data_IF_750453881701
#
_entry.id   IF_750453881701
#
_cell.length_a   1.000
_cell.length_b   1.000
_cell.length_c   1.000
_cell.angle_alpha   90.00
_cell.angle_beta   90.00
_cell.angle_gamma   90.00
#
_symmetry.space_group_name_H-M   'P 1'
#
loop_
_entity.id
_entity.type
_entity.pdbx_description
1 polymer ?
#
# COMPACT_ATOMS: atom_id res chain seq x y z
N UNK A 1 -25.56 -2.49 -2.82
CA UNK A 1 -24.90 -1.24 -2.61
C UNK A 1 -26.27 -0.98 -3.94
N UNK A 2 -26.34 -1.68 -5.19
CA UNK A 2 -27.29 -1.23 -6.54
C UNK A 2 -28.53 -0.76 -5.53
N UNK A 3 -29.00 -1.75 -4.24
CA UNK A 3 -30.14 -1.23 -3.87
C UNK A 3 -30.28 0.21 -3.73
N UNK A 4 -29.43 0.98 -2.73
CA UNK A 4 -28.84 2.20 -2.46
C UNK A 4 -28.80 2.90 -3.66
N UNK A 5 -27.62 2.97 -4.79
CA UNK A 5 -28.34 3.30 -5.64
C UNK A 5 -29.04 3.81 -6.71
N UNK A 6 -30.43 2.88 -6.23
CA UNK A 6 -31.50 2.50 -6.79
C UNK A 6 -32.41 3.44 -6.26
N UNK A 7 -32.34 3.17 -4.90
CA UNK A 7 -33.09 4.47 -4.01
C UNK A 7 -32.43 6.16 -4.66
N UNK A 8 -31.43 6.08 -4.50
CA UNK A 8 -30.68 7.95 -4.80
C UNK A 8 -31.37 7.93 -6.52
N UNK A 9 -31.91 7.08 -7.33
CA UNK A 9 -32.51 7.36 -8.63
C UNK A 9 -33.39 7.13 -8.61
N UNK A 10 -34.25 6.79 -7.49
CA UNK A 10 -35.58 6.57 -7.26
C UNK A 10 -36.30 8.17 -6.98
N UNK A 11 -37.38 8.01 -7.91
CA UNK A 11 -38.19 9.35 -7.82
C UNK A 11 -38.72 9.80 -6.54
N UNK A 12 -38.19 9.92 -5.31
CA UNK A 12 -38.69 10.34 -3.94
C UNK A 12 -39.80 11.82 -4.50
N UNK A 13 -41.16 11.66 -4.30
CA UNK A 13 -42.21 12.43 -4.44
C UNK A 13 -42.16 13.19 -2.96
N UNK A 14 -41.75 14.45 -3.48
CA UNK A 14 -42.74 15.68 -2.55
C UNK A 14 -41.63 16.74 -2.13
N UNK A 15 -41.57 18.34 -2.64
CA UNK A 15 -41.27 19.17 -2.37
C UNK A 15 -39.52 19.85 -1.54
N UNK A 16 -39.15 19.23 -1.57
CA UNK A 16 -37.57 18.99 -1.49
C UNK A 16 -36.35 18.50 -2.52
N UNK A 17 -35.72 19.68 -3.45
CA UNK A 17 -34.56 19.19 -4.12
C UNK A 17 -33.39 18.99 -3.24
N UNK A 18 -33.59 17.75 -2.88
CA UNK A 18 -32.52 16.91 -1.90
C UNK A 18 -31.52 16.87 -2.38
N UNK A 19 -30.04 18.34 -2.88
CA UNK A 19 -29.17 17.40 -3.45
C UNK A 19 -27.81 16.81 -2.35
N UNK A 20 -27.29 16.01 -2.72
CA UNK A 20 -25.85 16.02 -1.84
C UNK A 20 -24.16 15.84 -2.55
N UNK A 21 -23.79 16.85 -1.97
CA UNK A 21 -22.35 17.95 -2.59
C UNK A 21 -21.97 16.92 -2.09
N UNK A 22 -20.61 15.96 -2.83
CA UNK A 22 -19.46 15.16 -1.92
C UNK A 22 -18.15 15.64 -1.98
N UNK A 23 -17.90 16.45 -1.79
CA UNK A 23 -15.95 17.13 -1.90
C UNK A 23 -15.32 16.08 -1.29
N UNK A 24 -14.61 15.78 -2.40
CA UNK A 24 -13.31 14.51 -2.37
C UNK A 24 -12.00 15.55 -2.83
N UNK A 25 -10.99 15.72 -1.44
CA UNK A 25 -10.00 15.83 -1.58
C UNK A 25 -9.32 14.80 -2.06
N UNK A 26 -8.43 15.37 -3.26
CA UNK A 26 -6.82 13.67 -3.91
C UNK A 26 -7.71 12.79 -3.70
N UNK A 27 -8.77 12.75 -5.17
CA UNK A 27 -9.19 11.80 -5.59
C UNK A 27 -8.12 10.69 -6.48
N UNK A 28 -7.13 10.65 -6.27
CA UNK A 28 -5.95 10.06 -6.92
C UNK A 28 -5.02 9.68 -5.51
N UNK A 29 -5.73 9.69 -4.48
CA UNK A 29 -4.61 9.24 -3.24
C UNK A 29 -4.94 7.84 -3.37
N UNK A 30 -3.59 6.87 -2.79
CA UNK A 30 -3.38 6.21 -2.82
C UNK A 30 -4.80 4.64 -2.39
N UNK A 31 -5.44 4.90 -1.51
CA UNK A 31 -6.50 4.44 -1.19
C UNK A 31 -7.53 4.36 -2.41
N UNK A 32 -7.56 5.11 -3.00
CA UNK A 32 -8.85 5.60 -3.77
C UNK A 32 -8.09 5.03 -5.32
N UNK A 33 -6.90 4.80 -5.50
CA UNK A 33 -6.29 4.73 -6.99
C UNK A 33 -7.19 3.04 -7.23
N UNK A 34 -7.09 2.07 -6.76
CA UNK A 34 -8.11 0.95 -7.07
C UNK A 34 -9.41 1.19 -8.32
N UNK A 35 -9.16 0.22 -9.29
CA UNK A 35 -10.39 0.38 -9.96
C UNK A 35 -11.90 0.08 -9.53
N UNK A 36 -12.02 -0.81 -8.36
CA UNK A 36 -12.88 -1.10 -7.89
C UNK A 36 -13.66 0.42 -7.31
N UNK A 37 -12.94 1.07 -6.72
CA UNK A 37 -13.01 2.62 -5.74
C UNK A 37 -13.46 3.05 -6.52
N UNK A 38 -13.19 3.46 -8.03
CA UNK A 38 -13.27 4.38 -8.74
C UNK A 38 -14.47 4.11 -9.58
N UNK A 39 -14.73 3.03 -9.97
CA UNK A 39 -15.87 2.72 -10.88
C UNK A 39 -17.04 3.18 -9.57
N UNK A 40 -17.16 2.60 -8.46
CA UNK A 40 -18.14 2.86 -7.60
C UNK A 40 -18.24 4.74 -7.03
N UNK A 41 -17.14 4.94 -7.64
CA UNK A 41 -17.30 6.65 -7.51
C UNK A 41 -18.18 7.33 -8.62
N UNK A 42 -17.77 6.65 -9.99
CA UNK A 42 -18.46 7.04 -11.14
C UNK A 42 -19.84 6.53 -11.07
N UNK A 43 -20.33 5.51 -10.97
CA UNK A 43 -21.42 5.10 -10.35
C UNK A 43 -22.27 6.11 -9.66
N UNK A 44 -22.10 6.53 -8.69
CA UNK A 44 -21.92 7.34 -7.65
C UNK A 44 -22.19 8.92 -7.99
N UNK A 45 -21.47 9.06 -9.24
CA UNK A 45 -21.59 10.77 -9.96
C UNK A 45 -22.75 10.48 -10.80
N UNK A 46 -22.93 9.55 -11.63
CA UNK A 46 -24.20 8.88 -12.66
C UNK A 46 -25.36 9.70 -12.52
N UNK A 47 -25.72 9.40 -10.61
CA UNK A 47 -26.75 9.63 -10.28
C UNK A 47 -27.10 11.21 -10.26
N UNK A 48 -28.95 11.42 -10.43
CA UNK A 48 -29.29 13.07 -10.44
C UNK A 48 -28.74 13.46 -9.44
N UNK A 49 -29.47 12.85 -7.84
CA UNK A 49 -29.39 13.96 -7.27
C UNK A 49 -27.86 13.97 -6.33
N UNK A 50 -27.00 13.51 -7.06
CA UNK A 50 -25.29 13.75 -6.49
C UNK A 50 -24.21 14.68 -7.30
N UNK A 51 -23.60 15.40 -6.39
CA UNK A 51 -22.67 16.46 -7.25
C UNK A 51 -21.20 16.63 -6.80
N UNK A 52 -20.36 15.95 -7.38
CA UNK A 52 -19.01 15.38 -6.96
C UNK A 52 -18.37 16.87 -7.24
N UNK A 53 -17.17 17.31 -6.10
CA UNK A 53 -16.46 18.09 -6.86
C UNK A 53 -14.46 17.40 -6.57
N UNK A 54 -13.84 17.57 -6.65
CA UNK A 54 -13.15 17.12 -6.46
C UNK A 54 -11.46 17.29 -6.87
N UNK A 55 -10.38 17.17 -6.24
CA UNK A 55 -9.06 17.66 -6.23
C UNK A 55 -8.58 16.41 -7.27
N UNK A 56 -7.37 17.18 -7.90
CA UNK A 56 -6.38 16.16 -8.35
C UNK A 56 -4.77 16.80 -8.38
N UNK A 57 -3.84 16.02 -7.69
CA UNK A 57 -2.42 16.93 -7.80
C UNK A 57 -1.43 15.51 -8.60
N UNK A 58 -1.99 14.32 -8.48
CA UNK A 58 -1.19 13.40 -9.64
C UNK A 58 -0.84 13.79 -11.50
N UNK A 59 0.29 13.66 -11.96
CA UNK A 59 0.11 13.87 -13.09
C UNK A 59 -0.56 13.01 -13.86
N UNK A 60 -0.50 11.92 -13.51
CA UNK A 60 -1.10 10.33 -13.98
C UNK A 60 -2.88 9.96 -13.48
N UNK A 61 -3.30 10.79 -12.72
CA UNK A 61 -4.73 10.87 -12.51
C UNK A 61 -5.67 10.55 -13.78
N UNK A 62 -5.66 11.25 -14.46
CA UNK A 62 -6.50 10.69 -15.38
C UNK A 62 -6.34 9.60 -16.16
N UNK A 63 -5.41 8.77 -16.06
CA UNK A 63 -4.76 7.31 -16.69
C UNK A 63 -5.65 6.23 -15.59
N UNK A 64 -6.30 6.78 -14.50
CA UNK A 64 -7.44 6.04 -13.59
C UNK A 64 -8.50 5.99 -14.38
N UNK A 65 -9.22 6.55 -15.10
CA UNK A 65 -10.59 6.73 -15.94
C UNK A 65 -10.30 6.38 -17.32
N UNK A 66 -11.62 4.97 -17.72
CA UNK A 66 -11.90 4.66 -18.70
C UNK A 66 -12.42 5.63 -19.35
N UNK A 67 -12.26 5.22 -20.60
CA UNK A 67 -13.18 6.39 -21.98
C UNK A 67 -14.29 6.78 -21.31
N UNK A 68 -15.28 5.44 -21.14
CA UNK A 68 -16.78 5.36 -20.87
C UNK A 68 -16.95 5.74 -19.43
N UNK A 69 -16.15 5.95 -18.28
CA UNK A 69 -16.16 6.61 -16.90
C UNK A 69 -15.94 7.64 -16.80
N UNK A 70 -15.20 8.29 -18.01
CA UNK A 70 -15.24 9.90 -18.09
C UNK A 70 -17.04 9.94 -18.49
N UNK A 71 -16.33 9.65 -19.96
CA UNK A 71 -17.74 10.25 -20.46
C UNK A 71 -19.08 10.11 -20.71
N UNK A 72 -19.18 9.01 -19.85
CA UNK A 72 -20.73 8.32 -19.66
C UNK A 72 -21.39 8.88 -18.00
N UNK A 73 -19.79 8.55 -16.89
CA UNK A 73 -20.48 8.83 -15.88
C UNK A 73 -19.91 9.62 -14.81
N UNK A 74 -19.03 10.38 -14.85
CA UNK A 74 -18.69 11.40 -13.93
C UNK A 74 -18.69 12.94 -14.88
N UNK A 75 -18.98 12.92 -16.25
CA UNK A 75 -19.02 14.03 -17.17
C UNK A 75 -18.12 15.22 -16.30
N UNK A 76 -16.77 15.68 -16.25
CA UNK A 76 -16.04 15.74 -15.62
C UNK A 76 -15.71 17.08 -16.35
N UNK A 77 -15.85 18.39 -15.07
CA UNK A 77 -15.89 19.95 -16.11
C UNK A 77 -13.94 20.19 -15.58
N UNK A 78 -13.27 20.76 -15.93
CA UNK A 78 -12.14 20.72 -15.95
C UNK A 78 -12.27 22.97 -15.91
N UNK A 79 -11.72 22.36 -13.85
CA UNK A 79 -11.00 23.92 -13.67
C UNK A 79 -9.73 24.24 -13.24
N UNK A 80 -8.72 25.17 -13.67
CA UNK A 80 -7.26 25.12 -13.82
C UNK A 80 -7.46 26.17 -12.51
N UNK A 81 -6.75 25.24 -11.53
CA UNK A 81 -6.80 26.55 -9.76
C UNK A 81 -5.44 26.04 -9.12
N UNK A 82 -4.50 26.54 -9.67
CA UNK A 82 -2.97 26.97 -9.15
C UNK A 82 -2.49 27.89 -8.02
N UNK A 83 -2.92 26.89 -6.69
CA UNK A 83 -2.77 28.23 -5.32
C UNK A 83 -1.62 28.03 -4.87
N UNK A 84 -0.36 27.16 -5.31
CA UNK A 84 1.30 27.37 -4.83
C UNK A 84 1.40 27.58 -3.40
N UNK A 85 0.21 26.69 -2.42
CA UNK A 85 0.12 26.85 -1.16
C UNK A 85 0.95 25.18 -0.81
N UNK A 86 1.83 25.49 0.04
CA UNK A 86 2.64 23.96 0.24
C UNK A 86 1.33 23.32 0.84
N UNK A 87 1.91 21.70 0.39
CA UNK A 87 0.63 20.47 0.71
C UNK A 87 1.56 19.87 2.10
N UNK A 88 1.10 20.68 3.45
CA UNK A 88 1.41 20.36 4.33
C UNK A 88 0.20 18.79 4.84
N UNK A 89 -0.76 19.17 4.56
CA UNK A 89 -1.57 18.00 4.94
C UNK A 89 -1.22 16.51 4.81
N UNK A 90 -1.04 16.84 3.26
CA UNK A 90 -0.40 15.48 2.38
C UNK A 90 0.47 15.26 2.19
N UNK A 91 1.05 15.68 2.23
CA UNK A 91 2.48 15.59 2.95
C UNK A 91 2.98 14.43 3.83
N UNK A 92 1.95 14.44 4.70
CA UNK A 92 2.54 13.79 6.39
C UNK A 92 2.24 12.24 5.99
N UNK A 93 1.70 11.46 4.63
CA UNK A 93 1.46 10.17 4.71
C UNK A 93 2.28 9.96 3.22
N UNK A 94 3.17 10.46 3.13
CA UNK A 94 4.21 9.98 1.94
C UNK A 94 5.32 9.88 3.01
N UNK A 95 5.89 8.57 2.67
CA UNK A 95 7.35 8.05 3.36
C UNK A 95 8.22 9.13 3.08
N UNK A 96 8.54 10.26 3.67
CA UNK A 96 9.46 10.71 3.50
C UNK A 96 11.05 10.22 3.44
N UNK A 97 11.29 9.99 2.44
CA UNK A 97 12.81 9.12 2.01
C UNK A 97 13.70 9.80 2.84
N UNK A 98 13.88 11.16 3.10
CA UNK A 98 14.80 12.26 3.72
C UNK A 98 15.01 12.65 4.85
N UNK A 99 14.05 11.72 5.68
CA UNK A 99 14.18 11.95 7.20
C UNK A 99 14.51 10.57 8.03
N UNK A 100 15.89 10.56 8.03
CA UNK A 100 16.26 9.50 8.83
C UNK A 100 16.23 10.00 10.36
N UNK A 101 14.96 9.75 10.87
CA UNK A 101 14.54 9.90 12.49
C UNK A 101 12.86 9.80 12.04
N UNK A 102 12.24 8.53 12.56
CA UNK A 102 10.73 8.42 13.16
C UNK A 102 10.78 6.97 12.91
N UNK A 103 10.91 5.71 13.89
CA UNK A 103 10.25 3.95 14.07
C UNK A 103 9.26 3.76 13.32
N UNK A 104 8.70 4.90 12.29
CA UNK A 104 7.11 4.74 12.15
C UNK A 104 6.97 4.43 10.65
N UNK A 105 7.94 4.32 9.64
CA UNK A 105 8.26 4.21 8.28
C UNK A 105 8.22 2.68 7.71
N UNK A 106 7.43 2.02 8.38
CA UNK A 106 7.95 0.70 8.51
C UNK A 106 7.13 -0.14 7.22
N UNK A 107 5.40 -0.17 6.98
CA UNK A 107 4.85 -0.55 5.99
C UNK A 107 4.90 -0.51 4.51
N UNK A 108 3.86 0.95 4.21
CA UNK A 108 4.09 1.40 2.98
C UNK A 108 5.83 1.24 2.62
N UNK A 109 6.74 1.84 2.77
CA UNK A 109 8.04 1.70 2.29
C UNK A 109 8.71 0.48 2.36
N UNK A 110 8.46 -0.27 3.57
CA UNK A 110 8.74 -1.90 2.98
C UNK A 110 8.45 -2.32 1.88
N UNK A 111 6.96 -2.36 1.56
CA UNK A 111 6.20 -2.59 0.42
C UNK A 111 6.77 -1.82 -0.70
N UNK A 112 7.15 -0.76 -0.81
CA UNK A 112 7.78 -0.34 -1.61
C UNK A 112 9.34 -0.69 -2.28
N UNK A 113 10.18 -0.95 -1.06
CA UNK A 113 11.36 -2.00 -1.50
C UNK A 113 11.09 -3.37 -1.43
N UNK A 114 10.47 -3.58 -1.11
CA UNK A 114 9.94 -5.01 -1.24
C UNK A 114 10.19 -5.39 -3.07
N UNK A 115 8.73 -4.06 -3.31
CA UNK A 115 8.15 -3.97 -4.68
C UNK A 115 10.03 -4.60 -5.77
N UNK A 116 10.24 -3.45 -4.97
CA UNK A 116 11.85 -3.44 -5.91
C UNK A 116 12.89 -4.52 -6.03
N UNK A 117 13.02 -5.35 -4.60
CA UNK A 117 13.69 -6.52 -5.00
C UNK A 117 13.12 -7.71 -5.79
N UNK A 118 14.31 -8.67 -6.26
CA UNK A 118 14.11 -9.69 -6.70
C UNK A 118 12.95 -10.38 -6.24
N UNK A 119 12.19 -11.60 -7.33
CA UNK A 119 11.32 -12.40 -6.81
C UNK A 119 11.88 -13.50 -5.86
N UNK A 120 13.31 -13.79 -5.82
CA UNK A 120 14.23 -14.52 -5.10
C UNK A 120 14.44 -14.39 -3.62
N UNK A 121 14.41 -12.87 -3.54
CA UNK A 121 14.79 -11.78 -2.08
C UNK A 121 13.41 -11.92 -1.78
N UNK A 122 12.57 -11.46 -2.09
CA UNK A 122 10.80 -11.65 -1.87
C UNK A 122 10.57 -12.55 -1.08
N UNK A 123 10.86 -14.01 -2.15
CA UNK A 123 10.26 -15.30 -1.62
C UNK A 123 11.54 -15.83 -0.11
N UNK A 124 12.72 -15.17 0.07
CA UNK A 124 13.49 -15.32 1.44
C UNK A 124 13.02 -14.47 2.14
N UNK A 125 12.66 -13.13 1.96
CA UNK A 125 11.79 -12.15 2.77
C UNK A 125 10.11 -12.88 3.62
N UNK A 126 9.11 -13.27 2.87
CA UNK A 126 8.22 -14.37 2.78
C UNK A 126 8.68 -15.45 4.19
N UNK A 127 9.82 -16.50 3.80
CA UNK A 127 10.47 -17.20 4.83
C UNK A 127 10.62 -17.14 6.59
N UNK A 128 11.06 -16.08 6.32
CA UNK A 128 11.37 -14.95 7.52
C UNK A 128 10.27 -14.29 7.79
N UNK A 129 9.25 -13.93 7.60
CA UNK A 129 8.17 -13.09 7.73
C UNK A 129 7.13 -14.23 8.44
N UNK A 130 7.24 -15.72 7.82
CA UNK A 130 6.30 -16.90 8.03
C UNK A 130 7.02 -17.57 9.49
N UNK A 131 8.26 -17.68 9.34
CA UNK A 131 8.75 -18.20 10.65
C UNK A 131 8.58 -17.21 12.15
N UNK A 132 8.96 -15.82 11.83
CA UNK A 132 8.31 -15.05 13.17
C UNK A 132 6.92 -14.98 13.23
N UNK A 133 6.31 -15.07 12.56
CA UNK A 133 4.71 -15.67 12.60
C UNK A 133 4.00 -16.63 13.14
N UNK A 134 4.86 -17.61 13.24
CA UNK A 134 5.06 -18.99 13.81
C UNK A 134 5.55 -18.90 15.10
N UNK A 135 6.78 -18.29 15.78
CA UNK A 135 7.44 -18.16 16.87
C UNK A 135 7.72 -16.55 17.21
N UNK A 136 6.76 -16.18 17.71
CA UNK A 136 5.82 -14.19 18.25
C UNK A 136 7.22 -14.83 19.33
N UNK A 137 7.44 -15.51 19.76
CA UNK A 137 8.41 -15.37 21.45
C UNK A 137 9.44 -15.71 21.34
N UNK A 138 10.85 -16.14 19.84
CA UNK A 138 11.81 -16.33 20.25
C UNK A 138 11.58 -14.67 19.11
N UNK A 139 13.26 -13.94 19.49
CA UNK A 139 13.94 -13.10 19.53
C UNK A 139 14.58 -13.12 18.01
N UNK A 140 14.52 -14.41 16.97
CA UNK A 140 14.62 -14.28 15.85
C UNK A 140 15.29 -15.82 15.32
N UNK A 141 15.18 -15.59 14.17
CA UNK A 141 16.04 -16.92 13.07
C UNK A 141 17.33 -16.62 13.32
N UNK A 142 18.02 -18.01 13.63
CA UNK A 142 19.38 -18.01 13.56
C UNK A 142 19.60 -17.91 11.64
N UNK A 143 20.41 -17.78 11.34
CA UNK A 143 21.27 -17.26 9.92
C UNK A 143 21.62 -19.16 8.98
N UNK A 144 21.28 -20.02 10.00
CA UNK A 144 21.99 -21.37 9.56
C UNK A 144 20.10 -22.01 9.36
N UNK A 145 19.22 -22.21 9.91
CA UNK A 145 18.36 -22.05 9.52
C UNK A 145 17.54 -21.87 8.72
N UNK A 146 17.70 -20.40 8.37
CA UNK A 146 17.39 -19.80 7.10
C UNK A 146 17.95 -20.19 5.73
N UNK A 147 19.45 -20.33 6.05
CA UNK A 147 20.10 -21.25 4.59
C UNK A 147 19.49 -22.71 4.26
N UNK A 148 18.93 -23.39 5.45
CA UNK A 148 18.64 -24.62 4.94
C UNK A 148 17.31 -24.34 4.56
N UNK A 149 16.36 -23.69 4.69
CA UNK A 149 14.73 -23.39 4.16
C UNK A 149 14.83 -22.77 2.94
N UNK A 150 15.56 -22.25 2.64
CA UNK A 150 16.33 -21.25 1.31
C UNK A 150 16.85 -22.03 0.74
N UNK A 151 17.54 -23.25 0.78
CA UNK A 151 18.23 -24.48 -0.13
C UNK A 151 17.06 -25.33 -0.20
N UNK A 152 16.42 -25.58 0.83
CA UNK A 152 15.28 -26.76 0.42
C UNK A 152 14.10 -26.47 -0.81
N UNK A 153 13.67 -24.95 -0.79
CA UNK A 153 12.83 -23.90 -1.63
C UNK A 153 13.65 -23.65 -2.55
N UNK A 154 14.97 -23.48 -2.93
CA UNK A 154 15.49 -23.47 -4.14
C UNK A 154 15.40 -22.41 -4.60
N UNK A 155 15.69 -21.20 -3.55
CA UNK A 155 15.46 -19.97 -3.55
C UNK A 155 17.04 -19.42 -3.44
N UNK A 156 18.20 -20.00 -2.96
CA UNK A 156 19.74 -19.88 -3.12
C UNK A 156 20.58 -20.53 -3.45
N UNK A 157 21.06 -20.35 -4.01
CA UNK A 157 22.43 -21.66 -4.94
C UNK A 157 23.44 -21.46 -4.07
N UNK A 158 23.86 -20.65 -2.97
CA UNK A 158 24.99 -20.77 -2.75
C UNK A 158 24.58 -19.89 -1.33
N UNK A 159 25.68 -19.86 -0.21
CA UNK A 159 25.70 -18.63 1.12
C UNK A 159 26.09 -17.72 0.71
N UNK A 160 26.99 -17.57 0.02
CA UNK A 160 27.50 -16.39 -0.64
C UNK A 160 25.63 -15.31 -1.04
N UNK A 161 25.15 -16.04 -2.10
CA UNK A 161 23.81 -15.64 -2.50
C UNK A 161 23.31 -14.90 -1.28
N UNK A 162 22.85 -16.07 -0.07
CA UNK A 162 22.06 -15.40 0.63
C UNK A 162 22.44 -14.42 1.93
N UNK A 163 24.08 -14.37 1.50
CA UNK A 163 24.68 -13.19 2.62
C UNK A 163 24.35 -11.94 1.35
N UNK A 164 24.51 -11.81 0.69
CA UNK A 164 23.87 -10.70 -0.58
C UNK A 164 22.65 -9.92 -0.28
N UNK A 165 21.83 -10.86 -0.35
CA UNK A 165 20.27 -10.79 0.24
C UNK A 165 20.28 -10.03 1.64
N UNK A 166 20.84 -10.40 2.48
CA UNK A 166 20.61 -10.37 4.05
C UNK A 166 21.57 -8.91 4.28
N UNK A 167 22.51 -8.60 3.31
CA UNK A 167 23.40 -7.26 3.02
C UNK A 167 22.10 -6.43 3.06
N UNK A 168 21.74 -6.45 1.67
CA UNK A 168 20.01 -5.48 1.08
C UNK A 168 19.40 -5.11 2.04
N UNK A 169 18.69 -6.40 2.37
CA UNK A 169 18.06 -6.12 3.50
C UNK A 169 18.20 -5.22 4.76
N UNK A 170 19.25 -5.57 5.32
CA UNK A 170 20.50 -4.45 6.32
C UNK A 170 20.29 -3.17 5.80
N UNK A 171 20.94 -2.87 5.20
CA UNK A 171 20.70 -1.50 4.03
C UNK A 171 19.51 -0.72 3.84
N UNK A 172 18.41 -1.82 3.70
CA UNK A 172 16.80 -1.39 3.57
C UNK A 172 16.54 -1.08 4.95
N UNK A 173 16.69 -1.42 6.01
CA UNK A 173 16.87 -1.25 7.13
C UNK A 173 15.85 -2.44 7.75
N UNK A 174 15.43 -3.24 6.79
CA UNK A 174 13.86 -4.31 6.95
C UNK A 174 14.04 -5.63 8.13
N UNK A 175 15.64 -5.83 8.18
CA UNK A 175 15.88 -6.80 9.16
C UNK A 175 17.26 -5.98 10.33
N UNK A 176 16.87 -6.58 11.10
CA UNK A 176 17.56 -6.07 12.10
C UNK A 176 18.87 -7.67 12.54
N UNK A 177 19.94 -7.49 13.02
CA UNK A 177 20.51 -8.72 13.24
C UNK A 177 20.58 -8.58 14.60
N UNK A 178 20.33 -9.21 15.49
CA UNK A 178 20.58 -9.40 17.09
C UNK A 178 21.33 -10.77 17.28
N UNK A 179 22.88 -10.32 17.88
CA UNK A 179 23.52 -11.65 18.07
C UNK A 179 22.98 -11.48 19.55
N UNK A 180 22.36 -13.14 20.15
CA UNK A 180 21.84 -14.24 20.97
C UNK A 180 23.70 -14.60 21.62
N UNK A 181 23.15 -14.32 22.92
CA UNK A 181 24.24 -14.76 24.47
C UNK A 181 25.24 -16.16 23.60
N UNK A 182 24.67 -16.94 23.12
CA UNK A 182 24.83 -18.03 22.60
C UNK A 182 26.22 -17.59 21.35
N UNK A 183 26.47 -16.66 20.39
CA UNK A 183 26.97 -16.36 19.71
C UNK A 183 26.70 -16.22 18.27
N UNK A 184 25.53 -17.04 18.17
CA UNK A 184 24.75 -16.76 17.04
C UNK A 184 24.38 -15.38 16.60
N UNK A 185 24.37 -15.31 15.82
CA UNK A 185 23.38 -14.19 14.75
C UNK A 185 21.71 -14.32 14.26
N UNK A 186 21.24 -14.06 14.68
CA UNK A 186 20.03 -14.27 15.03
C UNK A 186 19.31 -12.94 13.92
N UNK A 187 18.86 -13.52 12.86
CA UNK A 187 17.77 -11.87 11.73
C UNK A 187 16.46 -11.83 12.69
N UNK A 188 16.14 -10.68 12.94
CA UNK A 188 14.70 -10.23 13.50
C UNK A 188 14.25 -9.18 12.32
N UNK A 189 12.60 -8.71 12.22
CA UNK A 189 12.02 -8.34 11.53
C UNK A 189 11.50 -7.17 12.13
N UNK A 190 11.90 -5.55 12.61
CA UNK A 190 11.33 -4.89 13.23
C UNK A 190 10.19 -4.65 13.00
N UNK A 191 9.10 -5.28 13.22
CA UNK A 191 7.72 -4.97 12.33
C UNK A 191 6.51 -5.82 13.54
N UNK A 192 5.43 -4.95 13.92
CA UNK A 192 4.53 -5.27 14.07
C UNK A 192 4.40 -6.61 13.88
N UNK A 193 3.54 -7.82 14.42
CA UNK A 193 3.29 -8.96 13.86
C UNK A 193 2.23 -8.72 13.21
N UNK A 194 1.02 -7.64 13.23
CA UNK A 194 -0.22 -7.29 11.98
C UNK A 194 0.34 -6.45 10.88
N UNK A 195 1.31 -5.99 11.28
CA UNK A 195 2.07 -5.13 9.80
C UNK A 195 2.57 -6.16 8.75
N UNK A 196 3.11 -7.09 9.51
CA UNK A 196 4.19 -8.14 8.84
C UNK A 196 2.77 -9.30 8.22
N UNK A 197 1.72 -9.54 8.36
CA UNK A 197 1.03 -10.17 8.07
C UNK A 197 0.54 -9.89 7.12
N UNK A 198 -0.22 -8.61 6.77
CA UNK A 198 -0.57 -7.62 5.78
C UNK A 198 0.48 -7.34 4.78
N UNK A 199 1.72 -7.12 4.77
CA UNK A 199 2.82 -7.54 4.13
C UNK A 199 3.07 -8.78 3.29
N UNK A 200 2.84 -9.98 3.77
CA UNK A 200 2.63 -10.81 3.29
C UNK A 200 1.91 -11.67 2.68
N UNK A 201 0.79 -10.73 2.81
CA UNK A 201 -0.49 -11.00 1.82
C UNK A 201 -0.26 -9.82 0.56
N UNK A 202 -0.18 -8.59 0.95
CA UNK A 202 0.26 -7.97 -0.49
C UNK A 202 1.42 -8.58 -1.55
N UNK A 203 2.59 -9.29 -0.55
CA UNK A 203 3.43 -10.27 -1.40
C UNK A 203 3.05 -10.70 -2.25
N UNK A 204 2.16 -11.60 -1.38
CA UNK A 204 1.47 -12.72 -2.05
C UNK A 204 0.28 -12.20 -3.09
N UNK A 205 -0.22 -11.39 -3.23
CA UNK A 205 -0.75 -10.91 -4.81
C UNK A 205 -0.28 -10.30 -5.86
#
# INVERSE_FOLDING_TARGET
MDDLLAFLDGPHADGKKCFVCAVVHNIDGPALRDSESQQYLARISACSHIRIVASIDHVNAPLLWDKKMVHTQFNWFWYHVPTFAPYKIEGLFFPLILTHGGATQTVKTASIVLQSLTPNAQSVFKVLAEHQLVHPDEEGMPVNNLYTICRERFLVSSQFTLNSHLTEFKDHELVKTRRHSDGQDCLHIPLTTEALEKLVQEISQ
#
